data_IF_106292135850
#
_entry.id   IF_106292135850
#
_cell.length_a   1.000
_cell.length_b   1.000
_cell.length_c   1.000
_cell.angle_alpha   90.00
_cell.angle_beta   90.00
_cell.angle_gamma   90.00
#
_symmetry.space_group_name_H-M   'P 1'
#
loop_
_entity.id
_entity.type
_entity.pdbx_description
1 polymer ?
#
# COMPACT_ATOMS: atom_id res chain seq x y z
N UNK A 1 -22.39 19.79 -10.69
CA UNK A 1 -22.34 18.97 -11.93
C UNK A 1 -23.13 17.39 -10.47
N UNK A 2 -24.18 17.07 -10.96
CA UNK A 2 -24.73 16.00 -10.28
C UNK A 2 -24.86 14.54 -10.75
N UNK A 3 -23.73 14.06 -9.76
CA UNK A 3 -23.74 12.77 -10.03
C UNK A 3 -24.78 11.81 -9.68
N UNK A 4 -25.59 11.28 -10.83
CA UNK A 4 -26.72 10.39 -10.25
C UNK A 4 -26.46 9.08 -10.06
N UNK A 5 -25.26 8.34 -10.50
CA UNK A 5 -25.10 7.23 -10.32
C UNK A 5 -23.67 6.69 -10.58
N UNK A 6 -22.65 5.77 -10.15
CA UNK A 6 -21.10 5.55 -9.76
C UNK A 6 -20.42 5.33 -11.21
N UNK A 7 -21.67 4.78 -12.38
CA UNK A 7 -20.66 4.62 -13.48
C UNK A 7 -21.10 6.20 -14.04
N UNK A 8 -21.82 7.06 -14.35
CA UNK A 8 -21.69 8.95 -14.63
C UNK A 8 -20.74 9.00 -14.11
N UNK A 9 -20.50 9.03 -12.68
CA UNK A 9 -19.05 9.33 -11.69
C UNK A 9 -17.58 8.80 -12.40
N UNK A 10 -17.91 7.50 -12.45
CA UNK A 10 -16.55 6.76 -13.03
C UNK A 10 -16.27 7.56 -14.70
N UNK A 11 -17.16 7.65 -15.62
CA UNK A 11 -16.65 8.12 -16.83
C UNK A 11 -16.59 9.33 -16.87
N UNK A 12 -17.03 9.85 -15.60
CA UNK A 12 -16.48 11.86 -15.52
C UNK A 12 -14.66 11.48 -15.26
N UNK A 13 -14.99 11.04 -14.28
CA UNK A 13 -13.24 10.59 -13.79
C UNK A 13 -12.37 10.44 -14.76
N UNK A 14 -12.86 9.18 -15.29
CA UNK A 14 -11.76 8.99 -16.71
C UNK A 14 -11.21 9.71 -17.68
N UNK A 15 -12.66 10.61 -18.22
CA UNK A 15 -12.59 11.80 -18.90
C UNK A 15 -11.49 12.75 -18.28
N UNK A 16 -11.94 13.13 -17.03
CA UNK A 16 -10.99 14.01 -16.29
C UNK A 16 -9.71 13.50 -16.35
N UNK A 17 -9.30 12.51 -16.47
CA UNK A 17 -7.76 11.80 -15.94
C UNK A 17 -7.46 11.84 -17.68
N UNK A 18 -8.05 11.59 -18.90
CA UNK A 18 -7.26 11.29 -20.33
C UNK A 18 -7.20 13.10 -20.77
N UNK A 19 -8.25 14.05 -20.28
CA UNK A 19 -7.77 15.48 -20.30
C UNK A 19 -6.71 16.01 -19.92
N UNK A 20 -6.03 15.10 -18.69
CA UNK A 20 -4.99 15.92 -17.73
C UNK A 20 -5.75 16.79 -17.13
N UNK A 21 -6.38 17.02 -16.55
CA UNK A 21 -7.50 18.07 -15.75
C UNK A 21 -7.23 17.35 -14.63
N UNK A 22 -7.25 15.71 -14.35
CA UNK A 22 -6.77 14.84 -13.03
C UNK A 22 -5.39 14.02 -13.01
N UNK A 23 -4.35 14.72 -12.79
CA UNK A 23 -3.12 13.62 -12.89
C UNK A 23 -3.48 12.79 -11.67
N UNK A 24 -3.34 11.58 -12.42
CA UNK A 24 -2.93 10.17 -11.81
C UNK A 24 -2.07 10.01 -10.62
N UNK A 25 -1.75 9.51 -9.53
CA UNK A 25 -0.42 10.02 -9.00
C UNK A 25 0.40 9.36 -9.60
N UNK A 26 1.92 9.79 -9.48
CA UNK A 26 3.31 9.06 -10.18
C UNK A 26 3.70 8.64 -8.94
N UNK A 27 4.38 7.60 -9.58
CA UNK A 27 5.67 6.42 -8.16
C UNK A 27 6.92 7.43 -8.99
N UNK A 28 7.51 7.98 -7.34
CA UNK A 28 9.08 8.53 -8.00
C UNK A 28 9.66 7.97 -9.11
N UNK A 29 10.29 8.75 -9.66
CA UNK A 29 11.09 8.25 -11.17
C UNK A 29 12.00 7.18 -9.81
N UNK A 30 12.81 7.43 -9.13
CA UNK A 30 13.84 6.28 -8.48
C UNK A 30 13.25 5.23 -7.95
N UNK A 31 12.29 5.10 -7.64
CA UNK A 31 11.18 3.83 -7.61
C UNK A 31 11.46 3.00 -8.81
N UNK A 32 10.53 3.72 -9.94
CA UNK A 32 10.70 2.91 -10.76
C UNK A 32 12.10 2.66 -11.83
N UNK A 33 13.00 3.12 -11.66
CA UNK A 33 14.58 3.04 -11.73
C UNK A 33 14.72 2.07 -10.72
N UNK A 34 15.07 1.57 -9.88
CA UNK A 34 15.32 0.79 -8.70
C UNK A 34 14.63 -0.54 -9.05
N UNK A 35 13.11 -0.37 -9.50
CA UNK A 35 12.35 -1.50 -9.69
C UNK A 35 12.88 -2.40 -10.78
N UNK A 36 13.20 -1.53 -11.83
CA UNK A 36 13.46 -1.97 -13.21
C UNK A 36 14.68 -2.62 -13.25
N UNK A 37 15.90 -2.19 -12.60
CA UNK A 37 17.04 -2.45 -12.49
C UNK A 37 17.06 -3.90 -11.65
N UNK A 38 16.12 -4.26 -10.48
CA UNK A 38 16.19 -5.67 -9.91
C UNK A 38 15.44 -6.22 -10.36
N UNK A 39 14.61 -5.85 -11.75
CA UNK A 39 13.60 -7.23 -12.20
C UNK A 39 14.45 -7.32 -13.36
N UNK A 40 15.49 -6.78 -14.03
CA UNK A 40 16.07 -7.19 -14.91
C UNK A 40 17.26 -7.89 -14.58
N UNK A 41 17.34 -8.43 -13.65
CA UNK A 41 18.54 -9.67 -13.26
C UNK A 41 20.10 -8.79 -12.86
N UNK A 42 20.42 -7.53 -14.00
CA UNK A 42 22.02 -7.11 -14.00
C UNK A 42 22.05 -6.09 -13.00
N UNK A 43 21.30 -5.57 -12.19
CA UNK A 43 21.69 -4.30 -11.27
C UNK A 43 23.09 -5.21 -10.07
N UNK A 44 24.00 -4.56 -9.98
CA UNK A 44 24.98 -4.33 -8.78
C UNK A 44 24.69 -3.81 -8.15
N UNK A 45 24.89 -4.03 -6.81
CA UNK A 45 24.76 -3.15 -5.54
C UNK A 45 25.13 -1.40 -5.93
N UNK A 46 26.04 -1.64 -6.15
CA UNK A 46 26.87 -0.28 -6.58
C UNK A 46 25.79 0.92 -7.72
N UNK A 47 25.30 0.05 -8.30
CA UNK A 47 24.55 0.81 -9.34
C UNK A 47 22.96 1.37 -9.10
N UNK A 48 22.13 -0.14 -7.81
CA UNK A 48 21.32 0.46 -7.13
C UNK A 48 21.85 1.14 -6.00
N UNK A 49 22.43 1.87 -4.85
CA UNK A 49 22.88 2.70 -4.21
C UNK A 49 23.12 4.03 -5.76
N UNK A 50 23.31 4.02 -6.91
CA UNK A 50 24.24 5.15 -7.07
C UNK A 50 22.56 5.92 -7.48
N UNK A 51 21.54 5.06 -8.21
CA UNK A 51 20.11 5.00 -8.23
C UNK A 51 19.59 6.31 -6.98
N UNK A 52 19.35 5.11 -6.06
CA UNK A 52 18.80 5.82 -4.56
C UNK A 52 19.72 6.89 -4.21
N UNK A 53 20.23 7.31 -4.27
CA UNK A 53 21.48 8.03 -4.04
C UNK A 53 21.41 9.77 -5.17
N UNK A 54 20.11 9.78 -6.07
CA UNK A 54 19.60 10.37 -6.49
C UNK A 54 18.62 11.36 -5.64
N UNK A 55 18.48 10.48 -4.68
CA UNK A 55 16.95 11.14 -3.40
C UNK A 55 17.78 11.23 -2.17
N UNK A 56 17.89 12.19 -1.25
CA UNK A 56 18.69 12.24 -0.30
C UNK A 56 17.70 11.78 0.94
N UNK A 57 16.38 12.06 0.69
CA UNK A 57 15.42 11.47 1.65
C UNK A 57 14.92 10.26 1.55
N UNK A 58 15.17 9.61 0.57
CA UNK A 58 15.13 7.75 0.50
C UNK A 58 16.67 7.45 0.81
N UNK A 59 17.89 8.03 0.13
CA UNK A 59 19.19 7.80 0.60
C UNK A 59 18.91 7.46 2.51
N UNK A 60 18.53 8.93 3.51
CA UNK A 60 19.01 9.17 4.52
C UNK A 60 17.45 7.72 5.34
N UNK A 61 16.59 7.91 4.49
CA UNK A 61 15.72 6.48 4.99
C UNK A 61 16.02 5.49 5.00
N UNK A 62 16.69 4.58 4.03
CA UNK A 62 17.05 3.82 3.82
C UNK A 62 18.18 3.28 4.45
N UNK A 63 19.22 3.90 4.96
CA UNK A 63 19.92 3.90 5.98
C UNK A 63 19.37 3.90 7.47
N UNK A 64 18.67 4.63 7.90
CA UNK A 64 17.61 4.59 9.19
C UNK A 64 17.17 3.13 9.44
N UNK A 65 16.24 2.90 7.97
CA UNK A 65 16.03 1.15 7.64
C UNK A 65 16.80 0.01 8.09
N UNK A 66 17.73 -0.01 7.31
CA UNK A 66 19.15 -0.60 7.38
C UNK A 66 19.84 -1.27 8.50
N UNK A 67 19.48 0.24 9.26
CA UNK A 67 19.84 -0.24 11.03
C UNK A 67 19.28 0.08 12.46
N UNK A 68 17.79 -0.40 11.60
CA UNK A 68 16.44 -0.58 12.73
C UNK A 68 16.84 -2.25 13.63
N UNK A 69 15.60 -2.34 14.43
CA UNK A 69 15.84 -3.16 15.18
C UNK A 69 15.58 -4.36 14.24
N UNK A 70 14.98 -4.25 13.22
CA UNK A 70 14.60 -5.19 12.32
C UNK A 70 15.69 -5.56 11.69
N UNK A 71 16.54 -5.31 10.96
CA UNK A 71 17.32 -5.35 9.58
C UNK A 71 18.71 -5.23 10.36
N UNK A 72 19.21 -4.91 11.45
CA UNK A 72 20.51 -4.13 12.33
C UNK A 72 21.23 -5.44 11.99
N UNK A 73 22.37 -6.06 11.79
CA UNK A 73 23.45 -6.34 11.93
C UNK A 73 24.19 -6.32 13.61
N UNK A 74 25.20 -7.17 13.41
CA UNK A 74 26.21 -6.38 14.51
C UNK A 74 27.15 -5.19 14.00
N UNK A 75 27.33 -4.77 12.61
CA UNK A 75 27.83 -3.61 12.43
C UNK A 75 26.90 -2.67 11.91
N UNK A 76 27.35 -1.25 12.11
CA UNK A 76 26.50 -0.39 11.96
C UNK A 76 26.40 0.05 10.17
N UNK A 77 25.62 0.38 9.33
CA UNK A 77 25.84 0.44 8.16
C UNK A 77 25.82 2.15 7.73
N UNK A 78 26.64 2.75 7.27
CA UNK A 78 27.09 3.91 6.87
C UNK A 78 27.15 4.52 5.45
N UNK A 79 26.69 3.53 4.29
CA UNK A 79 26.69 3.74 3.01
C UNK A 79 25.62 2.74 2.38
N UNK A 80 25.10 3.57 1.39
CA UNK A 80 23.71 2.55 1.05
C UNK A 80 24.43 1.27 0.03
N UNK A 81 25.70 1.39 -0.35
CA UNK A 81 26.00 0.12 -1.24
C UNK A 81 25.73 -1.12 0.18
N UNK A 82 26.45 -0.75 1.02
CA UNK A 82 26.50 -1.67 2.18
C UNK A 82 25.00 -1.92 2.62
N UNK A 83 24.10 -0.93 2.65
CA UNK A 83 22.93 -1.58 2.75
C UNK A 83 21.88 -2.71 2.02
N UNK A 84 22.17 -1.93 0.47
CA UNK A 84 21.96 -2.84 -0.47
C UNK A 84 22.30 -4.73 -0.20
N UNK A 85 23.47 -4.90 0.19
CA UNK A 85 24.17 -6.06 0.63
C UNK A 85 23.48 -6.40 1.40
N UNK A 86 23.60 -6.02 2.46
CA UNK A 86 22.62 -6.55 3.74
C UNK A 86 21.11 -6.82 3.65
N UNK A 87 20.66 -6.22 2.51
CA UNK A 87 19.39 -5.99 2.65
C UNK A 87 18.46 -7.37 1.68
N UNK A 88 19.64 -7.34 0.69
CA UNK A 88 19.41 -7.79 -0.69
C UNK A 88 18.27 -6.88 -1.84
N UNK A 89 18.65 -7.19 -2.85
CA UNK A 89 17.83 -6.91 -3.88
C UNK A 89 16.58 -6.57 -3.82
N UNK A 90 16.04 -7.33 -3.54
CA UNK A 90 14.47 -7.75 -3.76
C UNK A 90 13.82 -6.78 -2.57
N UNK A 91 14.72 -6.60 -1.29
CA UNK A 91 14.41 -6.32 -0.05
C UNK A 91 14.35 -4.24 -0.33
N UNK A 92 15.83 -4.12 -0.61
CA UNK A 92 15.68 -2.84 -0.95
C UNK A 92 14.76 -2.11 -2.28
N UNK A 93 14.17 -3.27 -3.59
CA UNK A 93 13.09 -2.56 -4.45
C UNK A 93 12.17 -2.48 -3.34
N UNK A 94 11.14 -3.47 -2.94
CA UNK A 94 10.38 -3.06 -1.72
C UNK A 94 10.80 -1.83 -0.93
N UNK A 95 11.15 -1.43 -0.20
CA UNK A 95 11.51 -0.65 0.77
C UNK A 95 11.39 0.55 0.15
N UNK A 96 12.31 0.72 -1.17
CA UNK A 96 12.56 1.95 -1.51
C UNK A 96 11.40 2.55 -2.62
N UNK A 97 10.47 0.97 -3.02
CA UNK A 97 9.00 1.72 -3.49
C UNK A 97 8.25 2.22 -2.20
N UNK A 98 8.25 1.27 -0.89
CA UNK A 98 7.37 2.03 0.09
C UNK A 98 7.81 3.09 0.62
N UNK A 99 8.63 3.33 0.54
CA UNK A 99 9.44 4.92 1.34
C UNK A 99 9.00 6.22 0.00
N UNK A 100 9.10 5.69 -1.35
CA UNK A 100 8.41 6.49 -2.19
C UNK A 100 7.27 6.93 -1.91
N UNK A 101 6.38 5.67 -1.79
CA UNK A 101 4.92 5.99 -1.95
C UNK A 101 4.52 6.81 -0.79
N UNK A 102 5.38 7.70 0.21
CA UNK A 102 5.14 8.90 1.16
C UNK A 102 4.73 9.95 0.25
N UNK A 103 5.38 10.23 -0.69
CA UNK A 103 5.39 11.46 -1.46
C UNK A 103 4.32 11.54 -2.38
N UNK A 104 3.74 9.96 -2.52
CA UNK A 104 2.13 10.14 -3.84
C UNK A 104 1.09 10.36 -2.71
N UNK A 105 0.76 10.29 -1.29
CA UNK A 105 0.19 10.93 -0.51
C UNK A 105 0.09 12.40 -0.10
N UNK A 106 0.61 12.65 -1.10
CA UNK A 106 1.28 14.90 -0.77
C UNK A 106 -0.04 15.34 -1.32
N UNK A 107 -1.28 15.86 -0.69
CA UNK A 107 -2.26 16.58 -1.65
C UNK A 107 -1.66 18.04 -1.95
N UNK A 108 -2.24 18.68 -3.01
CA UNK A 108 -2.21 20.17 -3.72
C UNK A 108 -3.23 20.88 -2.79
N UNK A 109 -3.79 20.64 -1.90
CA UNK A 109 -4.62 20.87 -0.97
C UNK A 109 -5.09 20.87 0.44
N UNK A 110 -4.93 21.54 1.59
CA UNK A 110 -5.50 22.03 2.45
C UNK A 110 -6.76 21.14 3.40
N UNK A 111 -7.95 21.28 2.28
CA UNK A 111 -8.74 20.37 2.62
C UNK A 111 -8.83 18.82 2.51
N UNK A 112 -8.14 18.33 1.17
CA UNK A 112 -7.93 17.16 1.35
C UNK A 112 -6.56 16.35 2.23
N UNK A 113 -5.93 17.38 3.21
CA UNK A 113 -4.83 16.81 4.03
C UNK A 113 -5.64 15.92 4.79
N UNK A 114 -6.06 16.30 5.69
CA UNK A 114 -7.00 15.42 6.45
C UNK A 114 -7.85 14.08 6.10
N UNK A 115 -8.04 13.78 4.91
CA UNK A 115 -8.45 12.87 4.20
C UNK A 115 -6.87 12.17 3.45
N UNK A 116 -5.88 12.45 3.32
CA UNK A 116 -4.90 11.77 3.00
C UNK A 116 -4.13 11.13 4.31
N UNK A 117 -4.08 12.38 5.16
CA UNK A 117 -3.02 11.80 5.92
C UNK A 117 -4.07 10.15 6.54
N UNK A 118 -5.14 10.30 7.06
CA UNK A 118 -6.18 9.49 7.12
C UNK A 118 -5.94 7.88 6.65
N UNK A 119 -6.11 8.25 5.32
CA UNK A 119 -5.59 6.99 4.21
C UNK A 119 -3.65 6.48 4.24
N UNK A 120 -2.98 7.49 4.39
CA UNK A 120 -1.94 6.72 4.79
C UNK A 120 -1.78 6.19 6.23
N UNK A 121 -2.28 7.15 6.87
CA UNK A 121 -1.89 6.27 8.79
C UNK A 121 -2.76 4.81 8.27
N UNK A 122 -3.79 4.73 8.07
CA UNK A 122 -4.72 3.82 7.57
C UNK A 122 -3.83 2.30 6.97
N UNK A 123 -2.72 3.17 5.78
CA UNK A 123 -2.55 1.80 5.10
C UNK A 123 -0.71 1.51 5.59
N UNK A 124 -0.26 2.30 6.64
CA UNK A 124 0.94 2.38 7.33
C UNK A 124 0.54 0.81 8.57
N UNK A 125 -0.77 1.19 9.06
CA UNK A 125 -1.13 0.35 9.96
C UNK A 125 -1.37 -1.29 9.55
N UNK A 126 -2.06 -1.08 8.20
CA UNK A 126 -2.62 -2.47 7.50
C UNK A 126 -0.73 -3.17 7.05
N UNK A 127 -0.26 -2.34 6.01
CA UNK A 127 1.54 -2.42 6.22
C UNK A 127 2.11 -3.55 7.17
N UNK A 128 2.12 -2.77 8.15
CA UNK A 128 3.00 -3.28 9.51
C UNK A 128 2.13 -4.28 9.74
N UNK A 129 0.83 -4.53 9.72
CA UNK A 129 0.50 -5.66 10.25
C UNK A 129 0.53 -6.86 8.82
N UNK A 130 0.31 -6.73 7.90
CA UNK A 130 0.34 -7.08 6.81
C UNK A 130 1.59 -8.40 6.94
N UNK A 131 2.41 -7.29 7.39
CA UNK A 131 4.09 -7.60 6.90
C UNK A 131 4.47 -8.40 8.21
N UNK A 132 4.18 -8.44 9.18
CA UNK A 132 3.84 -9.31 10.88
C UNK A 132 3.05 -10.97 10.36
N UNK A 133 2.31 -10.37 10.05
CA UNK A 133 1.62 -11.74 8.97
C UNK A 133 1.91 -12.96 8.16
N UNK A 134 3.18 -12.19 7.32
CA UNK A 134 3.99 -12.68 6.16
C UNK A 134 4.58 -13.72 6.79
N UNK A 135 4.54 -13.67 7.97
CA UNK A 135 5.55 -14.81 9.22
C UNK A 135 5.11 -16.26 8.91
N UNK A 136 3.84 -16.09 8.93
CA UNK A 136 2.48 -17.62 9.19
C UNK A 136 2.83 -17.99 7.92
N UNK A 137 2.70 -17.13 6.41
CA UNK A 137 3.24 -17.69 5.15
C UNK A 137 4.41 -17.97 4.21
N UNK A 138 5.37 -19.08 4.51
CA UNK A 138 7.08 -18.95 4.11
C UNK A 138 7.15 -18.56 2.76
N UNK A 139 5.88 -18.26 1.95
CA UNK A 139 6.00 -18.98 0.44
C UNK A 139 5.82 -16.64 0.00
N UNK A 140 5.07 -16.02 0.92
CA UNK A 140 5.08 -14.74 0.96
C UNK A 140 6.34 -13.26 1.47
N UNK A 141 6.59 -13.28 0.79
CA UNK A 141 7.74 -12.32 0.90
C UNK A 141 6.77 -10.76 2.07
N UNK A 142 7.62 -10.90 2.83
CA UNK A 142 7.16 -9.36 3.84
C UNK A 142 7.33 -8.43 3.89
N UNK A 143 8.05 -7.81 2.89
CA UNK A 143 8.34 -6.30 2.55
C UNK A 143 7.07 -6.44 1.15
N UNK A 144 7.23 -7.44 0.51
CA UNK A 144 6.29 -7.08 -0.73
C UNK A 144 4.50 -7.36 0.22
N UNK A 145 4.70 -8.16 1.02
CA UNK A 145 3.46 -7.53 2.36
C UNK A 145 3.06 -6.28 2.51
N UNK A 146 4.05 -5.67 3.13
CA UNK A 146 4.26 -4.85 3.65
C UNK A 146 3.94 -3.54 2.49
N UNK A 147 4.64 -3.57 1.79
CA UNK A 147 3.88 -2.57 -0.24
C UNK A 147 2.59 -3.32 -0.17
N UNK A 148 1.99 -4.23 -0.53
CA UNK A 148 0.57 -4.49 -0.96
C UNK A 148 -0.44 -3.43 0.29
N UNK A 149 0.34 -3.81 1.96
CA UNK A 149 -0.95 -2.90 2.36
C UNK A 149 -1.02 -1.39 2.70
N UNK A 150 0.82 -0.40 1.94
CA UNK A 150 0.43 0.62 1.80
C UNK A 150 -0.49 1.08 0.19
N UNK A 151 -0.14 0.48 -0.51
CA UNK A 151 -1.03 0.64 -1.98
C UNK A 151 -2.30 -0.17 -2.15
N UNK A 152 -2.84 -0.54 -0.84
CA UNK A 152 -4.61 -1.03 -1.10
C UNK A 152 -5.35 -0.19 -1.23
N UNK A 153 -5.24 1.18 -0.53
CA UNK A 153 -6.20 2.29 -0.60
C UNK A 153 -5.66 3.45 -2.04
N UNK A 154 -4.84 3.13 -2.89
CA UNK A 154 -4.58 4.01 -3.31
C UNK A 154 -5.01 4.46 -4.73
N UNK A 155 -6.60 3.88 -4.70
CA UNK A 155 -7.50 4.71 -5.59
C UNK A 155 -8.09 5.55 -5.20
N UNK A 156 -7.99 5.63 -3.82
CA UNK A 156 -8.87 6.52 -2.93
C UNK A 156 -8.70 8.08 -3.54
N UNK A 157 -7.22 8.08 -3.79
CA UNK A 157 -6.56 9.50 -4.00
C UNK A 157 -7.01 10.74 -4.91
N UNK A 158 -7.15 9.82 -6.56
CA UNK A 158 -7.52 10.74 -7.51
C UNK A 158 -9.48 11.16 -7.54
N UNK A 159 -10.19 10.04 -6.71
CA UNK A 159 -11.51 10.08 -6.49
C UNK A 159 -11.94 11.35 -5.35
N UNK A 160 -11.18 11.55 -4.30
CA UNK A 160 -10.88 12.49 -3.35
C UNK A 160 -10.80 14.16 -4.30
N UNK A 161 -9.43 13.87 -5.35
CA UNK A 161 -9.36 15.05 -6.18
C UNK A 161 -10.26 15.44 -6.57
N UNK A 162 -11.71 14.59 -7.40
CA UNK A 162 -12.48 15.09 -8.26
C UNK A 162 -13.15 15.78 -7.47
N UNK A 163 -13.52 14.80 -6.24
CA UNK A 163 -14.77 15.09 -5.46
C UNK A 163 -14.23 16.75 -4.43
N UNK A 164 -13.01 17.01 -4.32
CA UNK A 164 -12.77 18.43 -3.48
C UNK A 164 -12.68 19.21 -5.34
N UNK A 165 -13.05 18.89 -6.54
CA UNK A 165 -13.26 19.92 -7.33
C UNK A 165 -14.74 20.11 -7.77
N UNK A 166 -15.54 19.40 -7.12
CA UNK A 166 -16.98 19.34 -7.22
C UNK A 166 -17.68 19.54 -5.76
N UNK A 167 -18.08 20.48 -5.89
CA UNK A 167 -19.02 21.43 -4.67
C UNK A 167 -20.24 20.78 -4.27
N UNK A 168 -21.28 19.93 -5.60
CA UNK A 168 -21.89 19.37 -5.23
C UNK A 168 -22.03 17.72 -4.12
N UNK A 169 -20.81 17.32 -4.17
CA UNK A 169 -19.98 16.21 -3.76
C UNK A 169 -18.85 16.48 -2.23
N UNK A 170 -18.93 17.90 -2.23
CA UNK A 170 -18.20 17.86 -0.94
C UNK A 170 -19.23 18.22 0.31
N UNK A 171 -20.70 18.46 -0.33
CA UNK A 171 -21.66 18.78 1.11
C UNK A 171 -22.62 17.27 0.94
N UNK A 172 -22.23 16.62 0.29
CA UNK A 172 -22.93 15.05 0.29
C UNK A 172 -21.70 13.61 0.32
N UNK A 173 -21.15 13.91 2.07
CA UNK A 173 -20.15 12.86 2.52
C UNK A 173 -20.84 11.32 2.17
N UNK A 174 -22.50 10.95 2.35
CA UNK A 174 -22.75 9.32 2.38
C UNK A 174 -22.65 9.35 0.59
N UNK A 175 -22.73 9.91 -0.05
CA UNK A 175 -22.44 9.49 -1.98
C UNK A 175 -21.03 9.37 -1.76
N UNK A 176 -20.11 10.39 -1.61
CA UNK A 176 -18.93 10.26 -1.58
C UNK A 176 -18.30 9.15 -1.06
N UNK A 177 -18.44 8.53 -0.18
CA UNK A 177 -18.46 7.40 0.67
C UNK A 177 -18.23 6.26 0.31
N UNK A 178 -19.88 6.31 -0.57
CA UNK A 178 -20.16 5.21 -1.32
C UNK A 178 -19.75 5.29 -2.76
N UNK A 179 -19.33 6.19 -3.03
CA UNK A 179 -18.14 6.37 -4.59
C UNK A 179 -17.01 5.67 -4.20
N UNK A 180 -16.57 5.88 -3.26
CA UNK A 180 -15.22 5.92 -2.51
C UNK A 180 -15.09 4.27 -3.01
N UNK A 181 -15.93 3.87 -1.90
CA UNK A 181 -15.74 2.41 -1.62
C UNK A 181 -15.99 1.40 -3.13
N UNK A 182 -17.35 2.12 -4.07
CA UNK A 182 -17.45 1.39 -4.96
C UNK A 182 -16.23 1.48 -6.95
N UNK A 183 -15.66 2.52 -6.14
CA UNK A 183 -14.61 2.77 -7.24
C UNK A 183 -12.93 2.92 -7.39
N UNK A 184 -12.96 2.76 -5.95
CA UNK A 184 -11.33 3.12 -5.49
C UNK A 184 -10.38 1.35 -5.97
N UNK A 185 -11.27 0.32 -6.38
CA UNK A 185 -10.36 -0.87 -6.40
C UNK A 185 -10.06 -0.90 -7.57
N UNK A 186 -11.17 -0.45 -8.96
CA UNK A 186 -11.10 -0.56 -10.04
C UNK A 186 -10.08 0.53 -10.37
N UNK A 187 -9.69 2.02 -9.62
CA UNK A 187 -9.06 3.13 -9.84
C UNK A 187 -7.71 2.65 -9.45
N UNK A 188 -7.49 2.09 -8.48
CA UNK A 188 -6.17 1.69 -7.69
C UNK A 188 -5.50 0.57 -8.96
N UNK A 189 -6.03 -0.53 -9.24
CA UNK A 189 -5.76 -1.61 -9.50
C UNK A 189 -5.10 -0.92 -11.69
N UNK A 190 -5.79 0.33 -12.24
CA UNK A 190 -5.60 1.32 -13.54
C UNK A 190 -4.19 1.75 -12.73
N UNK A 191 -3.95 2.48 -11.59
CA UNK A 191 -2.95 3.28 -11.37
C UNK A 191 -1.63 2.24 -11.26
N UNK A 192 -2.00 0.91 -10.24
CA UNK A 192 -0.76 0.09 -10.09
C UNK A 192 -0.39 -0.68 -11.44
N UNK A 193 -1.72 -1.05 -12.67
CA UNK A 193 -1.21 -1.43 -13.64
C UNK A 193 -0.38 -0.24 -14.90
N UNK A 194 -0.95 0.54 -14.68
CA UNK A 194 0.47 2.33 -15.36
C UNK A 194 1.60 2.21 -14.43
N UNK A 195 1.56 1.30 -13.57
CA UNK A 195 3.01 1.56 -12.96
C UNK A 195 3.74 0.49 -13.07
N UNK A 196 3.36 -0.25 -13.86
CA UNK A 196 3.67 -1.98 -14.26
C UNK A 196 3.84 -2.71 -12.88
N UNK A 197 2.87 -2.66 -11.68
CA UNK A 197 3.56 -3.45 -10.47
C UNK A 197 3.16 -4.77 -11.22
N UNK A 198 3.58 -6.12 -10.76
CA UNK A 198 3.32 -7.70 -10.42
C UNK A 198 1.39 -7.71 -10.44
N UNK A 199 0.96 -8.71 -10.69
CA UNK A 199 -0.48 -8.74 -10.89
C UNK A 199 -0.93 -9.36 -9.39
N UNK A 200 0.24 -10.23 -8.29
CA UNK A 200 -0.21 -10.70 -7.29
C UNK A 200 -0.23 -9.00 -6.54
N UNK A 201 0.33 -7.62 -6.39
CA UNK A 201 0.20 -6.67 -5.82
C UNK A 201 -1.45 -6.02 -6.54
N UNK A 202 -1.27 -6.29 -8.00
CA UNK A 202 -2.47 -5.75 -8.35
C UNK A 202 -4.16 -5.95 -7.78
N UNK A 203 -4.17 -7.56 -7.73
CA UNK A 203 -5.15 -8.31 -7.12
C UNK A 203 -5.33 -7.78 -5.40
N UNK A 204 -4.58 -7.41 -4.68
CA UNK A 204 -4.97 -6.77 -3.41
C UNK A 204 -5.82 -5.92 -3.23
N UNK A 205 -5.33 -4.63 -4.53
CA UNK A 205 -6.03 -3.05 -4.68
C UNK A 205 -7.66 -3.87 -5.06
N UNK A 206 -7.60 -5.14 -5.76
CA UNK A 206 -8.99 -4.97 -6.46
C UNK A 206 -9.97 -6.15 -5.49
N UNK A 207 -9.13 -6.77 -4.90
CA UNK A 207 -9.81 -7.84 -4.50
C UNK A 207 -9.89 -7.71 -3.11
N UNK A 208 -8.97 -6.99 -2.27
CA UNK A 208 -8.75 -7.07 -0.39
C UNK A 208 -10.24 -6.94 -0.03
N UNK A 209 -11.35 -5.92 -0.39
CA UNK A 209 -12.62 -5.88 0.17
C UNK A 209 -13.42 -7.21 -0.34
N UNK A 210 -13.32 -8.31 -1.23
CA UNK A 210 -14.13 -9.63 -1.16
C UNK A 210 -13.93 -10.84 -0.54
N UNK A 211 -15.05 -10.08 0.85
CA UNK A 211 -14.68 -11.69 1.80
C UNK A 211 -14.69 -12.84 1.95
N UNK A 212 -15.23 -13.54 0.37
CA UNK A 212 -15.63 -14.48 0.36
C UNK A 212 -15.07 -15.22 -1.27
N UNK A 213 -13.89 -14.34 -1.43
CA UNK A 213 -12.91 -14.79 -2.45
C UNK A 213 -12.54 -16.02 -3.24
N UNK A 214 -12.78 -16.56 -3.76
CA UNK A 214 -12.02 -17.74 -4.53
C UNK A 214 -12.09 -18.93 -3.75
N UNK A 215 -13.20 -19.02 -2.88
CA UNK A 215 -13.32 -20.40 -1.70
C UNK A 215 -12.16 -21.60 -1.72
N UNK A 216 -12.71 -22.00 -3.01
CA UNK A 216 -11.48 -23.31 -3.30
C UNK A 216 -10.00 -23.07 -2.81
N UNK A 217 -9.32 -21.97 -3.04
CA UNK A 217 -8.25 -21.52 -2.98
C UNK A 217 -7.64 -22.48 -1.64
N UNK A 218 -6.30 -23.11 -1.64
CA UNK A 218 -6.15 -23.49 -0.50
C UNK A 218 -4.96 -22.95 0.27
N UNK A 219 -3.91 -22.29 -0.67
CA UNK A 219 -2.66 -21.36 -0.33
C UNK A 219 -3.29 -19.85 0.28
N UNK A 220 -2.78 -19.28 1.33
CA UNK A 220 -3.16 -17.94 1.27
C UNK A 220 -1.98 -16.78 0.24
N UNK A 221 -2.27 -15.86 -0.23
CA UNK A 221 -1.85 -14.74 -0.90
C UNK A 221 -1.96 -13.20 -0.38
N UNK A 222 -1.58 -12.41 -0.99
CA UNK A 222 -1.24 -11.52 -0.68
C UNK A 222 -2.37 -10.64 -0.03
N UNK A 223 -3.74 -11.16 -0.78
CA UNK A 223 -4.93 -10.55 -0.41
C UNK A 223 -5.74 -10.88 0.68
N UNK A 224 -5.12 -12.12 1.00
CA UNK A 224 -5.51 -12.70 2.58
C UNK A 224 -4.97 -12.26 3.46
N UNK A 225 -3.63 -11.61 3.64
CA UNK A 225 -3.05 -10.86 4.36
C UNK A 225 -3.59 -9.00 4.18
N UNK A 226 -3.94 -8.75 3.30
CA UNK A 226 -4.58 -7.55 3.70
C UNK A 226 -5.78 -7.57 4.03
N UNK A 227 -6.84 -8.41 4.14
CA UNK A 227 -8.18 -9.01 3.94
C UNK A 227 -8.08 -9.03 5.88
N UNK A 228 -6.92 -9.69 6.44
CA UNK A 228 -6.77 -9.80 8.18
C UNK A 228 -6.61 -8.40 8.44
N UNK A 229 -5.25 -8.31 7.82
CA UNK A 229 -4.53 -6.79 8.66
C UNK A 229 -5.65 -5.70 8.39
N UNK A 230 -6.52 -5.63 7.38
CA UNK A 230 -7.63 -3.99 7.17
C UNK A 230 -8.58 -4.65 8.23
N UNK A 231 -8.92 -5.77 8.90
CA UNK A 231 -10.20 -5.92 9.86
C UNK A 231 -9.31 -5.99 11.34
N UNK A 232 -8.30 -6.05 11.74
CA UNK A 232 -7.46 -5.97 12.73
C UNK A 232 -7.37 -4.41 12.98
N UNK A 233 -7.15 -3.68 11.66
CA UNK A 233 -7.11 -2.56 12.13
C UNK A 233 -8.28 -1.80 12.36
N UNK A 234 -9.43 -2.37 11.97
CA UNK A 234 -10.81 -1.90 12.17
C UNK A 234 -10.89 -1.96 13.38
N UNK A 235 -10.86 -3.00 13.76
CA UNK A 235 -11.17 -3.44 15.63
C UNK A 235 -10.37 -2.76 16.63
N UNK A 236 -9.14 -2.38 16.29
CA UNK A 236 -7.99 -2.01 17.52
C UNK A 236 -8.76 -0.94 17.30
N UNK A 237 -9.25 0.20 16.55
CA UNK A 237 -9.87 1.15 16.47
C UNK A 237 -11.69 1.84 17.24
N UNK A 238 -11.46 0.15 17.82
CA UNK A 238 -13.47 -0.03 18.06
C UNK A 238 -14.31 0.11 16.98
N UNK A 239 -14.47 -0.16 15.87
CA UNK A 239 -14.87 -0.16 14.60
C UNK A 239 -15.25 -1.74 14.42
N UNK A 240 -16.89 -1.94 14.69
CA UNK A 240 -17.26 -3.29 14.08
C UNK A 240 -17.13 -3.90 12.45
N UNK A 241 -16.28 -4.76 12.55
CA UNK A 241 -16.26 -5.32 11.01
C UNK A 241 -17.54 -5.58 10.56
N UNK A 242 -17.36 -5.49 8.76
CA UNK A 242 -19.01 -5.05 8.27
C UNK A 242 -19.47 -6.30 7.67
N UNK A 243 -18.54 -7.46 8.05
CA UNK A 243 -19.09 -8.49 7.75
C UNK A 243 -18.61 -9.84 9.07
N UNK A 244 -18.96 -10.93 9.30
CA UNK A 244 -19.01 -11.90 10.12
C UNK A 244 -17.37 -12.55 9.71
N UNK A 245 -16.68 -12.41 10.41
CA UNK A 245 -15.31 -12.36 10.42
C UNK A 245 -14.91 -13.61 10.49
N UNK A 246 -15.73 -14.57 11.10
CA UNK A 246 -15.40 -16.33 11.23
C UNK A 246 -15.76 -16.99 9.92
N UNK A 247 -16.35 -16.51 8.63
CA UNK A 247 -16.60 -16.89 7.59
C UNK A 247 -15.76 -16.76 6.66
N UNK A 248 -14.68 -15.64 6.59
CA UNK A 248 -13.82 -15.54 5.76
C UNK A 248 -12.63 -16.24 5.50
N UNK A 249 -11.96 -16.49 4.17
CA UNK A 249 -11.55 -17.50 4.09
C UNK A 249 -10.64 -17.70 4.37
N UNK A 250 -10.01 -16.59 4.37
CA UNK A 250 -8.67 -15.53 5.13
C UNK A 250 -7.76 -16.10 6.47
N UNK A 251 -8.90 -15.74 7.10
CA UNK A 251 -8.43 -16.21 8.76
C UNK A 251 -8.27 -18.11 8.84
N UNK A 252 -8.76 -18.65 7.97
CA UNK A 252 -8.40 -19.86 7.92
C UNK A 252 -7.38 -20.28 7.02
N UNK A 253 -7.08 -19.77 6.34
CA UNK A 253 -5.85 -20.06 5.08
C UNK A 253 -4.79 -19.47 5.91
N UNK A 254 -4.90 -18.59 6.61
CA UNK A 254 -3.56 -17.92 7.60
C UNK A 254 -3.08 -18.94 9.17
N UNK A 255 -4.45 -19.76 8.82
CA UNK A 255 -3.71 -20.63 10.33
C UNK A 255 -4.78 -19.93 11.68
N UNK A 256 -5.30 -18.44 11.46
CA UNK A 256 -5.59 -18.10 12.26
C UNK A 256 -7.15 -17.67 12.69
N UNK A 257 -7.53 -18.35 14.28
CA UNK A 257 -8.51 -17.60 15.00
C UNK A 257 -9.11 -16.43 14.57
N UNK A 258 -10.26 -16.33 14.31
CA UNK A 258 -10.84 -14.97 14.17
C UNK A 258 -10.94 -14.21 15.05
N UNK A 259 -10.67 -14.46 16.79
CA UNK A 259 -10.28 -13.61 17.53
C UNK A 259 -8.99 -13.12 17.72
N UNK A 260 -8.18 -13.59 17.13
CA UNK A 260 -6.65 -13.46 17.49
C UNK A 260 -6.31 -11.74 17.12
N UNK A 261 -5.84 -10.55 18.36
CA UNK A 261 -5.47 -9.80 18.05
C UNK A 261 -3.61 -9.59 17.78
N UNK A 262 -3.81 -9.58 16.35
CA UNK A 262 -2.34 -9.71 15.34
C UNK A 262 -1.58 -8.04 15.89
N UNK A 263 -2.09 -7.70 16.94
CA UNK A 263 -0.82 -6.19 17.26
C UNK A 263 0.15 -6.28 18.10
N UNK A 264 0.03 -7.97 18.17
CA UNK A 264 1.47 -7.74 19.35
C UNK A 264 2.04 -8.38 18.50
N UNK A 265 2.34 -8.85 17.61
CA UNK A 265 3.18 -9.29 16.90
C UNK A 265 4.48 -8.96 16.70
N UNK A 266 5.46 -9.23 16.64
CA UNK A 266 6.83 -9.02 16.56
C UNK A 266 7.17 -7.89 15.09
N UNK A 267 7.46 -7.21 15.31
CA UNK A 267 8.27 -5.96 13.73
C UNK A 267 6.88 -5.26 13.78
N UNK A 268 5.78 -5.41 14.09
CA UNK A 268 4.64 -4.23 13.92
C UNK A 268 4.78 -2.42 14.44
N UNK A 269 5.68 -2.75 15.39
CA UNK A 269 5.95 -1.56 15.59
C UNK A 269 7.42 -0.43 15.08
N UNK A 270 8.19 -1.23 14.86
CA UNK A 270 9.18 -1.25 14.14
C UNK A 270 8.74 -0.67 12.45
N UNK A 271 8.15 -1.14 12.44
CA UNK A 271 7.57 -1.27 11.09
C UNK A 271 6.87 0.52 10.50
N UNK A 272 5.78 0.18 11.69
CA UNK A 272 4.75 1.69 12.09
C UNK A 272 6.16 3.27 11.66
N UNK A 273 7.06 2.90 12.84
CA UNK A 273 7.90 3.77 12.65
C UNK A 273 9.10 3.71 11.43
N UNK A 274 8.99 3.07 10.53
CA UNK A 274 9.70 3.57 9.30
C UNK A 274 8.99 4.75 8.69
N UNK A 275 7.76 4.59 8.42
CA UNK A 275 6.62 5.45 7.68
C UNK A 275 6.40 6.61 8.63
N UNK A 276 6.66 7.04 9.68
CA UNK A 276 6.47 8.29 10.74
C UNK A 276 7.65 9.01 10.34
#
# INVERSE_FOLDING_TARGET
MHFTDEQEFLDHLLDEIRNDRINLPTLPEVALKVRRAVESGNATASQLAQMIGEDAGLSARLLQVANSPLYRGRAEITNLQMAVMRLGYDTVRSLITSLALKQVFTPDSPLLEKYFQTIWQTSVDVAAISRALSSLCPHLESEQAMLAGLIHQIGKLPILVLANQTPDLADNQALLDRLITALHPRIGEMILATWHFPETLRLVVKEYHDWYRRPDMEQADYVDLIQVAYLENLTSKGEEPPVDVSRIPAFSRLGLAPDIEVIEMEGVAETRQMFA
#
